data_IF_139848883002
#
_entry.id   IF_139848883002
#
_cell.length_a   1.000
_cell.length_b   1.000
_cell.length_c   1.000
_cell.angle_alpha   90.00
_cell.angle_beta   90.00
_cell.angle_gamma   90.00
#
_symmetry.space_group_name_H-M   'P 1'
#
loop_
_entity.id
_entity.type
_entity.pdbx_description
1 polymer ?
#
# COMPACT_ATOMS: atom_id res chain seq x y z
N UNK A 1 -14.01 -6.39 28.74
CA UNK A 1 -14.12 -4.85 28.56
C UNK A 1 -13.89 -4.23 27.92
N UNK A 2 -12.97 -3.59 27.97
CA UNK A 2 -11.65 -3.14 26.77
C UNK A 2 -12.48 -2.93 25.32
N UNK A 3 -12.65 -4.18 24.73
CA UNK A 3 -12.49 -4.78 23.17
C UNK A 3 -13.85 -3.68 22.84
N UNK A 4 -15.05 -3.70 23.75
CA UNK A 4 -17.08 -3.69 23.59
C UNK A 4 -16.65 -2.05 23.64
N UNK A 5 -15.84 -1.37 24.53
CA UNK A 5 -15.93 0.35 24.56
C UNK A 5 -14.73 0.73 23.49
N UNK A 6 -13.68 -0.19 22.89
CA UNK A 6 -12.99 0.32 21.38
C UNK A 6 -14.37 0.11 20.74
N UNK A 7 -15.05 -0.41 20.65
CA UNK A 7 -16.04 -0.78 19.71
C UNK A 7 -17.33 0.12 19.12
N UNK A 8 -17.18 0.63 20.34
CA UNK A 8 -18.34 1.77 20.43
C UNK A 8 -18.12 3.19 20.39
N UNK A 9 -16.77 3.59 20.14
CA UNK A 9 -15.79 4.37 19.50
C UNK A 9 -16.09 4.62 18.40
N UNK A 10 -17.06 4.67 17.75
CA UNK A 10 -17.67 5.01 16.48
C UNK A 10 -17.58 6.78 16.14
N UNK A 11 -16.63 7.24 16.43
CA UNK A 11 -16.76 8.78 15.72
C UNK A 11 -15.38 8.80 14.36
N UNK A 12 -16.34 9.33 13.07
CA UNK A 12 -15.77 9.43 12.38
C UNK A 12 -15.90 8.58 11.23
N UNK A 13 -16.53 8.29 10.80
CA UNK A 13 -16.67 6.93 9.61
C UNK A 13 -18.24 7.41 8.80
N UNK A 14 -18.25 8.09 7.77
CA UNK A 14 -19.33 8.68 7.03
C UNK A 14 -20.40 7.44 6.21
N UNK A 15 -19.77 6.31 6.71
CA UNK A 15 -19.90 4.87 5.79
C UNK A 15 -20.13 3.70 6.86
N UNK A 16 -19.40 4.06 8.26
CA UNK A 16 -19.89 2.68 8.77
C UNK A 16 -20.77 1.75 9.43
N UNK A 17 -22.09 2.81 8.90
CA UNK A 17 -23.69 1.95 8.93
C UNK A 17 -23.35 1.22 8.05
N UNK A 18 -22.69 0.81 6.95
CA UNK A 18 -22.64 -0.19 5.74
C UNK A 18 -22.42 -0.70 6.55
N UNK A 19 -21.29 -1.13 7.07
CA UNK A 19 -20.60 -2.32 8.01
C UNK A 19 -21.74 -2.91 9.10
N UNK A 20 -21.82 -2.06 9.84
CA UNK A 20 -23.18 -2.30 10.64
C UNK A 20 -24.78 -2.82 10.02
N UNK A 21 -24.72 -2.48 9.13
CA UNK A 21 -25.88 -2.80 8.42
C UNK A 21 -25.76 -4.08 7.96
N UNK A 22 -24.71 -4.40 7.17
CA UNK A 22 -24.42 -5.95 6.79
C UNK A 22 -23.97 -6.76 7.80
N UNK A 23 -23.36 -6.56 9.16
CA UNK A 23 -23.30 -7.80 10.07
C UNK A 23 -25.00 -7.92 10.59
N UNK A 24 -25.88 -6.49 10.58
CA UNK A 24 -27.12 -7.03 11.39
C UNK A 24 -28.02 -7.84 10.51
N UNK A 25 -27.65 -6.94 8.80
CA UNK A 25 -28.60 -8.27 7.77
C UNK A 25 -28.24 -9.68 7.86
N UNK A 26 -27.16 -9.98 7.78
CA UNK A 26 -26.08 -11.36 8.12
C UNK A 26 -26.74 -12.29 9.54
N UNK A 27 -26.81 -11.39 10.49
CA UNK A 27 -27.07 -12.05 11.89
C UNK A 27 -28.56 -11.77 11.73
N UNK A 28 -29.44 -11.00 11.36
CA UNK A 28 -30.75 -10.93 11.77
C UNK A 28 -31.14 -12.05 10.68
N UNK A 29 -31.38 -12.15 9.45
CA UNK A 29 -31.63 -12.97 8.26
C UNK A 29 -31.62 -14.54 9.13
N UNK A 30 -30.12 -14.95 9.51
CA UNK A 30 -29.60 -16.16 9.78
C UNK A 30 -30.60 -16.38 11.42
N UNK A 31 -30.56 -15.30 12.14
CA UNK A 31 -31.41 -15.63 13.40
C UNK A 31 -32.93 -16.15 13.15
N UNK A 32 -33.44 -15.25 12.26
CA UNK A 32 -34.90 -15.79 11.45
C UNK A 32 -35.59 -17.14 11.32
N UNK A 33 -34.72 -17.37 9.70
CA UNK A 33 -33.71 -18.80 9.38
C UNK A 33 -33.57 -19.99 10.48
N UNK A 34 -33.11 -19.86 11.43
CA UNK A 34 -33.03 -20.74 12.41
C UNK A 34 -34.34 -20.42 13.64
N UNK A 35 -34.41 -19.51 13.55
CA UNK A 35 -35.86 -19.33 14.66
C UNK A 35 -37.34 -20.26 14.18
N UNK A 36 -37.49 -19.97 12.29
CA UNK A 36 -38.54 -20.71 11.75
C UNK A 36 -38.06 -22.38 12.04
N UNK A 37 -36.97 -22.86 11.85
CA UNK A 37 -36.49 -24.39 12.14
C UNK A 37 -36.77 -24.55 13.50
N UNK A 38 -36.66 -23.87 14.65
CA UNK A 38 -36.07 -24.39 15.64
C UNK A 38 -34.53 -25.32 16.10
N UNK A 39 -34.28 -25.28 17.47
CA UNK A 39 -33.18 -25.64 17.89
C UNK A 39 -32.24 -26.47 16.96
N UNK A 40 -33.37 -27.57 16.58
CA UNK A 40 -32.67 -29.09 15.96
C UNK A 40 -32.34 -28.61 14.45
N UNK A 41 -32.86 -27.80 13.63
CA UNK A 41 -32.95 -27.46 12.29
C UNK A 41 -31.81 -26.64 12.41
N UNK A 42 -31.45 -25.57 13.52
CA UNK A 42 -30.11 -24.67 13.71
C UNK A 42 -28.95 -24.93 13.96
N UNK A 43 -29.32 -26.33 14.88
CA UNK A 43 -27.88 -27.18 15.40
C UNK A 43 -27.17 -27.58 13.81
N UNK A 44 -28.40 -28.33 12.81
CA UNK A 44 -27.94 -28.51 11.83
C UNK A 44 -27.42 -27.68 10.84
N UNK A 45 -27.99 -26.48 10.79
CA UNK A 45 -27.82 -25.64 9.61
C UNK A 45 -26.39 -25.27 9.84
N UNK A 46 -25.96 -24.89 11.58
CA UNK A 46 -24.44 -24.51 11.92
C UNK A 46 -23.39 -25.55 12.02
N UNK A 47 -23.62 -26.65 11.98
CA UNK A 47 -23.13 -27.78 11.68
C UNK A 47 -22.27 -27.35 10.43
N UNK A 48 -23.28 -27.74 9.45
CA UNK A 48 -23.03 -27.70 7.64
C UNK A 48 -21.96 -26.22 7.84
N UNK A 49 -22.63 -24.86 8.31
CA UNK A 49 -22.24 -23.46 7.91
C UNK A 49 -20.07 -23.87 8.72
N UNK A 50 -19.81 -24.76 9.80
CA UNK A 50 -18.71 -24.36 10.42
C UNK A 50 -17.79 -25.60 9.55
N UNK A 51 -18.80 -26.59 9.12
CA UNK A 51 -17.86 -27.69 8.26
C UNK A 51 -17.66 -27.11 6.78
N UNK A 52 -18.76 -26.42 6.11
CA UNK A 52 -18.11 -25.73 4.94
C UNK A 52 -16.79 -24.87 5.01
N UNK A 53 -17.30 -23.92 6.24
CA UNK A 53 -16.27 -22.69 5.73
C UNK A 53 -14.53 -23.30 6.90
N UNK A 54 -14.67 -24.39 7.49
CA UNK A 54 -13.31 -25.16 7.62
C UNK A 54 -12.90 -25.82 6.36
N UNK A 55 -13.54 -26.53 5.84
CA UNK A 55 -13.51 -27.06 4.49
C UNK A 55 -13.23 -26.16 3.49
N UNK A 56 -13.14 -24.98 3.32
CA UNK A 56 -13.09 -23.78 2.38
C UNK A 56 -11.86 -23.42 2.80
N UNK A 57 -11.43 -23.08 3.84
CA UNK A 57 -9.89 -23.01 4.58
C UNK A 57 -8.82 -24.16 4.02
N UNK A 58 -9.19 -25.16 4.17
CA UNK A 58 -8.56 -26.60 3.72
C UNK A 58 -8.06 -26.31 2.44
N UNK A 59 -9.38 -26.41 1.66
CA UNK A 59 -9.34 -26.15 0.04
C UNK A 59 -8.52 -24.68 -0.66
N UNK A 60 -8.50 -24.17 0.29
CA UNK A 60 -8.21 -22.88 -0.13
C UNK A 60 -6.29 -22.80 -0.05
N UNK A 61 -5.86 -23.53 1.50
CA UNK A 61 -4.80 -23.77 1.50
C UNK A 61 -4.19 -24.82 0.47
N UNK A 62 -4.56 -25.97 -0.05
CA UNK A 62 -4.19 -26.96 -1.46
C UNK A 62 -4.19 -26.21 -2.42
N UNK A 63 -5.04 -24.62 -2.70
CA UNK A 63 -4.83 -24.02 -3.62
C UNK A 63 -3.61 -22.93 -3.95
N UNK A 64 -3.14 -22.80 -2.47
CA UNK A 64 -2.28 -21.48 -2.50
C UNK A 64 -0.91 -21.65 -3.26
N UNK A 65 -0.55 -22.69 -3.59
CA UNK A 65 0.84 -22.92 -4.52
C UNK A 65 0.16 -22.44 -6.25
N UNK A 66 -1.04 -22.62 -6.22
CA UNK A 66 -1.94 -22.78 -7.90
C UNK A 66 -1.82 -21.13 -7.71
N UNK A 67 -2.70 -20.55 -6.69
CA UNK A 67 -2.32 -18.71 -6.74
C UNK A 67 -0.93 -18.38 -6.60
N UNK A 68 -0.12 -18.70 -6.36
CA UNK A 68 1.21 -18.22 -6.70
C UNK A 68 1.42 -18.28 -8.30
N UNK A 69 1.71 -19.48 -8.52
CA UNK A 69 1.87 -19.56 -9.53
C UNK A 69 1.03 -19.11 -10.51
N UNK A 70 -0.20 -19.12 -10.28
CA UNK A 70 -0.83 -18.18 -11.55
C UNK A 70 -0.52 -16.94 -11.43
N UNK A 71 -0.33 -16.09 -10.24
CA UNK A 71 0.17 -14.56 -10.36
C UNK A 71 1.27 -14.21 -10.50
N UNK A 72 2.77 -15.38 -10.41
CA UNK A 72 4.03 -15.15 -10.74
C UNK A 72 4.03 -15.40 -12.89
N UNK A 73 2.79 -16.39 -13.49
CA UNK A 73 2.99 -16.25 -14.77
C UNK A 73 1.89 -15.12 -14.90
N UNK A 74 0.96 -14.56 -14.06
CA UNK A 74 0.25 -13.05 -14.67
C UNK A 74 1.35 -11.80 -14.92
N UNK A 75 2.23 -11.87 -13.99
CA UNK A 75 3.13 -10.96 -13.76
C UNK A 75 4.54 -11.05 -14.85
N UNK A 76 4.60 -12.14 -14.99
CA UNK A 76 5.79 -12.85 -16.05
C UNK A 76 5.12 -12.18 -18.06
N UNK A 77 4.16 -12.86 -17.92
CA UNK A 77 2.98 -12.10 -19.04
C UNK A 77 3.06 -11.14 -19.15
N UNK A 78 3.28 -9.49 -18.65
CA UNK A 78 3.52 -8.42 -18.60
C UNK A 78 4.70 -8.22 -19.27
N UNK A 79 4.83 -7.88 -20.04
CA UNK A 79 6.20 -7.74 -20.75
C UNK A 79 6.97 -6.41 -20.65
N UNK A 80 6.14 -5.66 -20.03
CA UNK A 80 6.49 -3.98 -19.67
C UNK A 80 6.90 -4.64 -17.89
N UNK A 81 7.17 -5.42 -17.03
CA UNK A 81 7.97 -5.71 -16.14
C UNK A 81 9.33 -6.50 -16.41
N UNK A 82 10.23 -5.61 -16.30
CA UNK A 82 11.55 -6.37 -16.36
C UNK A 82 12.25 -7.29 -15.81
N UNK A 83 12.35 -8.48 -16.20
CA UNK A 83 12.32 -9.77 -16.16
C UNK A 83 13.72 -9.97 -14.90
N UNK A 84 13.36 -9.26 -13.91
CA UNK A 84 14.72 -9.19 -12.66
C UNK A 84 14.24 -9.55 -11.37
N UNK A 85 14.65 -9.87 -10.91
CA UNK A 85 14.97 -9.93 -8.88
C UNK A 85 14.38 -9.08 -8.64
N UNK A 86 12.88 -8.75 -8.97
CA UNK A 86 12.43 -7.84 -8.03
C UNK A 86 12.05 -9.03 -6.79
N UNK A 87 12.10 -8.80 -5.35
CA UNK A 87 11.08 -9.65 -4.44
C UNK A 87 9.71 -9.10 -4.72
N UNK A 88 9.05 -10.07 -5.69
CA UNK A 88 7.74 -9.88 -5.72
C UNK A 88 7.14 -10.98 -4.15
N UNK A 89 7.87 -11.62 -3.85
CA UNK A 89 7.38 -12.75 -2.36
C UNK A 89 7.08 -11.39 -1.58
N UNK A 90 7.09 -10.67 -1.01
CA UNK A 90 6.54 -9.59 -0.28
C UNK A 90 4.59 -9.29 -1.03
N UNK A 91 5.01 -8.62 -2.36
CA UNK A 91 3.50 -8.01 -2.99
C UNK A 91 2.50 -9.77 -2.90
N UNK A 92 3.30 -10.59 -3.72
CA UNK A 92 2.75 -11.61 -3.99
C UNK A 92 1.73 -12.15 -2.54
N UNK A 93 2.58 -12.08 -1.42
CA UNK A 93 2.40 -12.54 -0.05
C UNK A 93 0.57 -11.95 0.14
N UNK A 94 0.71 -10.41 -0.20
CA UNK A 94 -0.66 -9.70 0.26
C UNK A 94 -1.52 -9.96 -1.13
N UNK A 95 -1.05 -9.98 -1.96
CA UNK A 95 -1.96 -10.76 -3.08
C UNK A 95 -2.66 -11.78 -3.14
N UNK A 96 -1.48 -12.85 -2.69
CA UNK A 96 -2.47 -14.43 -2.46
C UNK A 96 -3.38 -14.05 -1.17
N UNK A 97 -2.44 -13.75 -0.01
CA UNK A 97 -3.99 -13.29 1.06
C UNK A 97 -5.07 -12.50 0.58
N UNK A 98 -4.94 -11.69 -0.17
CA UNK A 98 -6.42 -11.15 -0.81
C UNK A 98 -7.19 -12.01 -1.32
N UNK A 99 -6.69 -12.75 -2.24
CA UNK A 99 -7.13 -13.73 -3.53
C UNK A 99 -7.90 -14.97 -2.39
N UNK A 100 -6.78 -15.49 -1.50
CA UNK A 100 -6.99 -16.82 -0.32
C UNK A 100 -8.91 -16.02 0.59
N UNK A 101 -8.62 -15.22 0.43
CA UNK A 101 -10.19 -14.56 1.14
C UNK A 101 -10.87 -14.70 -0.03
N UNK A 102 -10.95 -14.17 -1.22
CA UNK A 102 -12.27 -14.61 -2.08
C UNK A 102 -12.36 -15.88 -2.35
N UNK A 103 -11.44 -16.97 -2.68
CA UNK A 103 -11.65 -18.17 -2.89
C UNK A 103 -12.03 -19.00 -1.21
N UNK A 104 -11.77 -18.55 -0.06
CA UNK A 104 -12.37 -19.37 1.13
C UNK A 104 -13.85 -18.53 1.49
N UNK A 105 -14.37 -17.39 0.78
CA UNK A 105 -15.41 -16.97 0.64
C UNK A 105 -16.39 -17.77 -0.50
N UNK A 106 -16.16 -17.48 -1.71
CA UNK A 106 -16.69 -18.28 -3.06
C UNK A 106 -16.91 -19.81 -2.46
N UNK A 107 -15.90 -20.22 -2.08
CA UNK A 107 -16.12 -22.00 -1.95
C UNK A 107 -16.67 -22.33 -0.80
N UNK A 108 -16.89 -21.84 0.00
CA UNK A 108 -17.65 -21.78 1.60
C UNK A 108 -19.31 -21.17 1.29
N UNK A 109 -19.70 -20.34 -0.65
CA UNK A 109 -21.02 -19.80 -0.40
C UNK A 109 -21.18 -21.10 -0.89
N UNK A 110 -20.40 -22.03 -2.05
CA UNK A 110 -20.72 -23.04 -2.84
C UNK A 110 -21.07 -24.35 -1.87
N UNK A 111 -20.21 -24.35 -1.36
CA UNK A 111 -20.35 -26.03 -0.31
C UNK A 111 -22.02 -25.32 0.66
N UNK A 112 -21.58 -24.37 1.07
CA UNK A 112 -23.31 -23.73 2.21
C UNK A 112 -24.25 -24.18 1.31
N UNK A 113 -24.10 -24.18 -0.33
CA UNK A 113 -25.31 -24.07 -1.35
C UNK A 113 -25.50 -25.79 -1.80
N UNK A 114 -24.68 -26.44 -1.62
CA UNK A 114 -24.86 -27.47 -2.09
C UNK A 114 -25.17 -28.82 -0.43
N UNK A 115 -24.68 -27.63 0.51
CA UNK A 115 -25.32 -28.47 2.05
C UNK A 115 -26.88 -28.27 2.11
N UNK A 116 -27.55 -26.92 1.31
CA UNK A 116 -28.73 -26.38 1.79
C UNK A 116 -29.63 -27.52 0.52
N UNK A 117 -29.12 -28.01 -0.51
CA UNK A 117 -29.43 -29.24 -1.57
C UNK A 117 -29.93 -30.38 -0.96
N UNK A 118 -28.54 -30.99 0.05
CA UNK A 118 -28.61 -32.00 0.66
C UNK A 118 -29.89 -32.18 1.71
N UNK A 119 -29.37 -31.14 2.22
CA UNK A 119 -30.48 -30.94 3.87
C UNK A 119 -32.23 -31.35 3.35
N UNK A 120 -31.80 -30.00 1.87
CA UNK A 120 -33.39 -30.27 1.38
C UNK A 120 -34.14 -31.46 1.00
N UNK A 121 -33.29 -32.33 0.11
CA UNK A 121 -33.77 -33.76 -0.50
C UNK A 121 -33.53 -34.79 0.37
N UNK A 122 -32.57 -34.72 1.38
CA UNK A 122 -32.45 -35.90 1.79
C UNK A 122 -33.02 -36.07 3.26
N UNK A 123 -32.18 -34.95 4.14
CA UNK A 123 -32.98 -35.01 5.33
C UNK A 123 -33.40 -34.68 5.97
N UNK A 124 -34.48 -33.65 5.34
CA UNK A 124 -35.62 -32.61 5.17
C UNK A 124 -36.63 -33.85 5.06
N UNK A 125 -36.56 -35.53 4.14
CA UNK A 125 -37.57 -36.59 3.70
C UNK A 125 -37.36 -37.13 5.58
N UNK A 126 -36.31 -37.49 5.74
CA UNK A 126 -36.31 -38.56 7.31
C UNK A 126 -36.54 -37.66 8.27
N UNK A 127 -36.41 -36.66 8.38
CA UNK A 127 -36.70 -35.74 9.68
C UNK A 127 -38.01 -35.68 9.84
N UNK A 128 -39.42 -35.17 8.93
CA UNK A 128 -40.36 -35.02 8.91
C UNK A 128 -41.24 -35.97 9.33
N UNK A 129 -40.61 -37.14 9.55
CA UNK A 129 -41.14 -38.54 10.54
C UNK A 129 -41.13 -38.27 11.96
N UNK A 130 -39.55 -37.33 12.19
CA UNK A 130 -39.48 -37.23 14.24
C UNK A 130 -39.97 -36.04 14.76
N UNK A 131 -40.40 -35.09 13.80
CA UNK A 131 -40.79 -33.72 14.45
C UNK A 131 -42.34 -33.37 15.30
N UNK A 132 -43.11 -34.65 14.76
CA UNK A 132 -44.46 -34.31 14.76
C UNK A 132 -44.62 -34.46 16.94
N UNK A 133 -45.00 -33.06 17.11
CA UNK A 133 -45.42 -32.84 18.65
C UNK A 133 -44.17 -32.37 19.75
N UNK A 134 -44.17 -31.26 20.00
CA UNK A 134 -43.91 -30.49 20.97
C UNK A 134 -44.66 -29.10 21.30
N UNK A 135 -45.09 -28.99 22.66
CA UNK A 135 -46.34 -28.01 22.43
C UNK A 135 -45.34 -26.64 23.07
N UNK A 136 -43.99 -26.64 23.41
CA UNK A 136 -42.94 -25.53 23.52
C UNK A 136 -42.65 -24.90 22.02
N UNK A 137 -43.49 -24.74 21.37
CA UNK A 137 -42.91 -24.35 19.90
C UNK A 137 -41.85 -22.92 19.75
N UNK A 138 -42.66 -22.14 21.02
CA UNK A 138 -42.22 -20.43 21.03
C UNK A 138 -40.08 -20.88 21.21
N UNK A 139 -40.31 -21.35 22.28
CA UNK A 139 -38.81 -20.98 23.21
C UNK A 139 -38.27 -21.99 22.29
N UNK A 140 -38.73 -23.03 21.89
CA UNK A 140 -37.68 -24.02 20.79
C UNK A 140 -36.91 -22.84 19.63
N UNK A 141 -38.33 -22.47 18.76
CA UNK A 141 -37.72 -21.52 17.80
C UNK A 141 -37.18 -20.51 18.39
N UNK A 142 -37.06 -19.70 19.70
CA UNK A 142 -36.17 -18.80 20.05
C UNK A 142 -34.99 -19.25 20.36
N UNK A 143 -34.96 -20.58 20.78
CA UNK A 143 -33.52 -20.89 21.28
C UNK A 143 -33.06 -21.62 19.86
N UNK A 144 -33.23 -21.81 18.86
CA UNK A 144 -32.94 -22.03 17.79
C UNK A 144 -32.55 -20.82 16.80
N UNK A 145 -33.09 -19.79 16.86
CA UNK A 145 -32.99 -18.49 16.47
C UNK A 145 -31.45 -17.77 17.23
N UNK A 146 -31.00 -18.24 18.28
CA UNK A 146 -29.68 -17.74 19.02
C UNK A 146 -28.91 -18.85 18.99
N UNK A 147 -28.81 -20.42 18.82
CA UNK A 147 -28.17 -21.01 18.18
C UNK A 147 -27.25 -20.62 16.82
N UNK A 148 -28.59 -20.22 16.01
CA UNK A 148 -28.12 -19.84 14.85
C UNK A 148 -27.27 -18.70 14.47
N UNK A 149 -27.23 -17.78 15.46
CA UNK A 149 -26.02 -17.13 14.94
C UNK A 149 -24.68 -17.38 15.19
N UNK A 150 -24.36 -18.26 15.94
CA UNK A 150 -23.16 -19.66 15.92
C UNK A 150 -22.17 -19.52 14.60
N UNK A 151 -23.43 -20.31 14.03
CA UNK A 151 -22.82 -20.92 13.07
C UNK A 151 -22.18 -19.81 11.67
N UNK A 152 -23.24 -18.34 11.45
CA UNK A 152 -23.10 -17.44 10.66
C UNK A 152 -21.93 -16.69 10.60
N UNK A 153 -21.18 -16.75 11.92
CA UNK A 153 -20.55 -15.93 12.61
C UNK A 153 -19.27 -15.55 11.59
N UNK A 154 -18.41 -17.22 11.21
CA UNK A 154 -17.15 -16.72 10.50
C UNK A 154 -18.05 -16.18 8.58
N UNK A 155 -19.32 -16.24 8.19
CA UNK A 155 -19.35 -15.87 6.70
C UNK A 155 -20.07 -14.34 7.41
N UNK A 156 -20.12 -13.87 8.27
CA UNK A 156 -20.71 -12.61 8.80
C UNK A 156 -19.33 -12.04 8.88
N UNK A 157 -18.21 -12.38 9.20
CA UNK A 157 -17.15 -11.58 9.58
C UNK A 157 -16.43 -11.30 7.71
N UNK A 158 -16.69 -12.76 6.78
CA UNK A 158 -16.18 -12.36 5.43
C UNK A 158 -16.90 -11.21 4.99
N UNK A 159 -18.33 -11.16 5.43
CA UNK A 159 -19.33 -9.86 4.40
C UNK A 159 -19.15 -8.98 5.19
N UNK A 160 -18.31 -8.57 6.46
CA UNK A 160 -18.29 -7.14 6.68
C UNK A 160 -16.84 -6.62 6.63
N UNK A 161 -16.26 -7.54 6.10
CA UNK A 161 -14.59 -7.14 5.41
C UNK A 161 -14.67 -6.60 3.76
N UNK A 162 -15.66 -7.17 3.12
CA UNK A 162 -15.99 -6.85 2.20
C UNK A 162 -16.74 -4.95 1.66
N UNK A 163 -16.73 -4.39 3.27
CA UNK A 163 -16.95 -3.23 3.21
C UNK A 163 -15.56 -2.58 3.67
N UNK A 164 -14.82 -2.99 3.56
CA UNK A 164 -13.42 -2.48 3.81
C UNK A 164 -13.22 -1.23 3.02
N UNK A 165 -12.94 -1.22 1.41
CA UNK A 165 -12.67 -0.37 0.34
C UNK A 165 -13.49 1.07 1.05
N UNK A 166 -14.81 1.29 1.57
CA UNK A 166 -15.61 2.73 2.16
C UNK A 166 -15.11 2.98 3.40
N UNK A 167 -14.76 1.61 4.33
CA UNK A 167 -14.44 2.12 5.93
C UNK A 167 -12.73 1.50 6.49
N UNK A 168 -12.13 0.90 5.40
CA UNK A 168 -10.87 0.50 6.23
C UNK A 168 -10.11 1.62 7.43
N UNK A 169 -10.51 2.96 7.84
CA UNK A 169 -9.29 3.44 8.57
C UNK A 169 -11.05 3.25 10.03
N UNK A 170 -11.91 2.41 9.84
CA UNK A 170 -12.46 2.30 11.09
C UNK A 170 -12.04 1.41 11.76
N UNK A 171 -12.27 1.69 13.51
CA UNK A 171 -11.69 0.66 14.34
C UNK A 171 -12.55 -1.17 14.29
N UNK A 172 -14.03 -0.78 13.96
CA UNK A 172 -14.40 -1.95 14.17
C UNK A 172 -14.12 -3.07 12.84
N UNK A 173 -13.75 -2.37 11.72
CA UNK A 173 -13.56 -3.16 10.40
C UNK A 173 -12.42 -3.43 10.51
N UNK A 174 -11.05 -3.05 11.29
CA UNK A 174 -9.83 -3.09 12.11
C UNK A 174 -10.17 -4.80 12.89
N UNK A 175 -10.98 -4.04 13.94
CA UNK A 175 -11.09 -5.79 14.97
C UNK A 175 -11.95 -7.08 14.17
N UNK A 176 -12.62 -6.66 13.14
CA UNK A 176 -13.24 -7.60 11.77
C UNK A 176 -11.90 -8.49 11.85
N UNK A 177 -11.59 -7.99 10.62
CA UNK A 177 -9.96 -8.07 10.00
C UNK A 177 -9.19 -9.26 10.73
N UNK A 178 -8.93 -8.66 12.16
CA UNK A 178 -8.30 -9.50 13.22
C UNK A 178 -8.82 -10.70 13.52
N UNK A 179 -10.16 -10.86 13.28
CA UNK A 179 -10.96 -12.14 13.96
C UNK A 179 -10.77 -12.68 12.72
N UNK A 180 -10.94 -12.46 11.46
CA UNK A 180 -10.96 -12.91 9.87
C UNK A 180 -9.28 -13.71 9.95
N UNK A 181 -8.54 -12.88 10.51
CA UNK A 181 -7.13 -13.63 10.73
C UNK A 181 -7.30 -15.16 11.81
N UNK A 182 -8.03 -14.71 13.13
CA UNK A 182 -7.77 -15.64 13.84
C UNK A 182 -8.75 -17.16 13.33
N UNK A 183 -9.64 -16.95 12.82
CA UNK A 183 -10.54 -17.42 12.34
C UNK A 183 -10.22 -18.28 10.90
N UNK A 184 -9.88 -17.93 9.98
CA UNK A 184 -9.14 -18.85 9.01
C UNK A 184 -7.25 -19.12 9.82
N UNK A 185 -7.38 -19.15 10.93
CA UNK A 185 -6.00 -20.16 11.62
C UNK A 185 -4.59 -19.03 10.34
N UNK A 186 -4.88 -17.83 10.70
CA UNK A 186 -3.59 -17.25 9.82
C UNK A 186 -3.49 -17.27 8.26
N UNK A 187 -4.02 -18.07 7.81
CA UNK A 187 -4.09 -17.80 5.53
C UNK A 187 -4.49 -16.80 5.18
N UNK A 188 -5.63 -15.88 5.91
CA UNK A 188 -6.09 -14.38 5.18
C UNK A 188 -5.99 -13.63 6.19
N UNK A 189 -5.40 -12.24 6.04
CA UNK A 189 -5.97 -11.52 6.40
C UNK A 189 -6.42 -10.31 5.91
N UNK A 190 -7.37 -9.53 6.45
CA UNK A 190 -7.99 -8.96 5.65
C UNK A 190 -8.07 -8.37 5.09
N UNK A 191 -8.56 -7.58 3.97
CA UNK A 191 -8.56 -6.18 3.31
C UNK A 191 -8.48 -4.89 3.91
N UNK A 192 -8.35 -4.90 4.69
CA UNK A 192 -8.37 -3.38 5.31
C UNK A 192 -6.85 -3.03 5.98
N UNK A 193 -5.89 -3.40 5.70
CA UNK A 193 -4.74 -3.46 6.00
C UNK A 193 -3.91 -2.97 4.85
N UNK A 194 -4.54 -3.40 3.05
CA UNK A 194 -3.93 -2.94 2.60
C UNK A 194 -5.22 -2.05 1.56
N UNK A 195 -6.35 -1.63 2.28
CA UNK A 195 -6.76 -1.13 1.61
C UNK A 195 -6.28 0.67 1.25
N UNK A 196 -5.69 1.07 2.36
CA UNK A 196 -5.08 2.51 1.80
C UNK A 196 -4.49 2.41 0.99
N UNK A 197 -3.33 1.67 0.77
CA UNK A 197 -2.18 1.77 -0.45
C UNK A 197 -3.40 1.19 -1.97
N UNK A 198 -4.44 0.54 -2.19
CA UNK A 198 -5.08 0.55 -3.34
C UNK A 198 -5.94 1.48 -3.67
N UNK A 199 -6.54 2.49 -2.63
CA UNK A 199 -6.80 3.77 -2.52
C UNK A 199 -5.97 4.71 -3.03
N UNK A 200 -4.57 4.41 -2.41
CA UNK A 200 -3.73 5.92 -2.78
C UNK A 200 -3.24 5.13 -4.70
N UNK A 201 -3.12 4.15 -4.53
CA UNK A 201 -3.12 3.66 -6.09
C UNK A 201 -4.18 4.34 -7.16
N UNK A 202 -5.45 4.08 -6.31
CA UNK A 202 -6.39 4.80 -7.51
C UNK A 202 -6.38 6.29 -7.73
N UNK A 203 -5.99 6.78 -6.47
CA UNK A 203 -5.96 8.52 -6.38
C UNK A 203 -4.86 8.89 -7.34
N UNK A 204 -3.68 8.21 -6.84
CA UNK A 204 -2.40 8.86 -7.79
C UNK A 204 -1.86 8.11 -9.08
N UNK A 205 -2.24 6.76 -9.21
CA UNK A 205 -1.80 6.23 -10.60
C UNK A 205 -2.71 5.93 -11.54
N UNK A 206 -4.31 5.90 -11.22
CA UNK A 206 -5.10 5.41 -12.32
C UNK A 206 -6.16 7.03 -12.57
N UNK A 207 -6.53 7.74 -11.34
CA UNK A 207 -7.54 9.01 -11.69
C UNK A 207 -6.60 10.26 -11.91
N UNK A 208 -5.61 10.02 -11.66
CA UNK A 208 -4.51 11.57 -11.55
C UNK A 208 -3.15 11.01 -12.25
N UNK A 209 -2.69 10.58 -12.84
CA UNK A 209 -1.34 10.10 -13.05
C UNK A 209 -0.94 11.20 -13.82
N UNK A 210 -1.16 12.38 -14.33
CA UNK A 210 -0.93 12.93 -14.89
C UNK A 210 0.24 14.18 -13.97
N UNK A 211 -0.89 14.37 -13.03
CA UNK A 211 -0.11 14.94 -11.79
C UNK A 211 0.96 14.16 -11.23
N UNK A 212 1.42 12.96 -10.88
CA UNK A 212 2.23 12.00 -10.29
C UNK A 212 3.23 12.77 -11.42
N UNK A 213 3.01 12.48 -12.67
CA UNK A 213 4.15 12.11 -13.74
C UNK A 213 4.46 13.50 -14.05
N UNK A 214 4.33 14.40 -14.14
CA UNK A 214 4.14 16.15 -13.65
C UNK A 214 5.21 16.27 -12.24
N UNK A 215 5.02 15.72 -11.13
CA UNK A 215 5.77 15.52 -10.20
C UNK A 215 7.32 15.28 -10.41
N UNK A 216 7.01 13.99 -10.85
CA UNK A 216 8.39 12.87 -11.44
C UNK A 216 9.07 13.83 -12.38
N UNK A 217 8.93 14.14 -12.83
CA UNK A 217 9.04 15.07 -14.31
C UNK A 217 10.32 16.12 -13.71
N UNK A 218 9.32 16.82 -12.90
CA UNK A 218 10.15 18.22 -12.55
C UNK A 218 11.03 18.32 -11.16
N UNK A 219 11.08 16.58 -10.59
CA UNK A 219 12.82 16.15 -9.74
C UNK A 219 13.45 16.22 -11.25
N UNK A 220 13.98 15.75 -12.19
CA UNK A 220 14.67 15.33 -13.05
C UNK A 220 15.05 16.46 -14.08
N UNK A 221 14.23 17.39 -14.14
CA UNK A 221 14.64 18.51 -14.91
C UNK A 221 15.83 19.64 -14.28
N UNK A 222 16.74 19.54 -15.14
CA UNK A 222 17.99 20.24 -15.31
C UNK A 222 17.62 21.75 -14.60
N UNK A 223 16.99 22.72 -15.17
CA UNK A 223 16.96 24.03 -15.00
C UNK A 223 16.66 24.13 -13.50
N UNK A 224 16.10 22.76 -12.93
CA UNK A 224 15.50 22.99 -11.34
C UNK A 224 17.26 23.38 -10.36
N UNK A 225 18.10 22.86 -10.99
CA UNK A 225 19.37 22.75 -10.31
C UNK A 225 20.38 24.40 -10.97
N UNK A 226 20.74 24.90 -10.11
CA UNK A 226 20.74 26.52 -10.75
C UNK A 226 22.21 26.54 -8.75
N UNK A 227 23.21 27.31 -9.49
CA UNK A 227 24.64 27.51 -8.46
C UNK A 227 23.55 29.31 -7.86
N UNK A 228 23.82 29.25 -6.29
CA UNK A 228 23.60 30.02 -5.31
C UNK A 228 23.30 31.27 -5.93
N UNK A 229 23.94 31.46 -6.91
CA UNK A 229 24.79 32.84 -6.92
C UNK A 229 24.85 33.25 -8.56
N UNK A 230 24.30 32.70 -9.14
CA UNK A 230 24.00 32.89 -10.78
C UNK A 230 23.18 32.58 -11.42
N UNK A 231 22.55 33.57 -12.54
CA UNK A 231 21.77 33.23 -13.62
C UNK A 231 22.40 32.65 -14.53
N UNK A 232 23.31 32.01 -14.62
CA UNK A 232 24.03 31.44 -16.03
C UNK A 232 24.06 29.96 -15.92
N UNK A 233 24.27 29.01 -16.97
CA UNK A 233 24.49 27.33 -16.96
C UNK A 233 25.03 27.12 -15.73
N UNK A 234 25.09 26.20 -15.62
CA UNK A 234 25.85 25.08 -14.50
C UNK A 234 27.06 25.02 -14.43
N UNK A 235 26.84 24.69 -16.49
CA UNK A 235 28.41 24.57 -16.82
C UNK A 235 29.45 26.53 -16.85
N UNK A 236 28.53 27.14 -17.03
CA UNK A 236 29.33 28.46 -17.41
C UNK A 236 30.07 29.03 -16.00
N UNK A 237 29.27 28.69 -14.80
CA UNK A 237 29.35 28.60 -13.07
C UNK A 237 30.35 28.20 -12.88
N UNK A 238 30.65 26.79 -13.32
CA UNK A 238 32.01 26.02 -13.00
C UNK A 238 32.80 26.23 -13.25
N UNK A 239 32.97 26.81 -14.61
CA UNK A 239 34.15 27.18 -15.70
C UNK A 239 34.58 28.33 -14.61
N UNK A 240 33.73 29.58 -13.93
CA UNK A 240 34.01 30.58 -13.83
C UNK A 240 34.56 30.03 -11.86
N UNK A 241 34.28 28.68 -11.38
CA UNK A 241 34.69 28.49 -10.23
C UNK A 241 35.98 28.08 -10.09
N UNK A 242 36.19 27.24 -11.26
CA UNK A 242 37.83 26.66 -11.89
C UNK A 242 38.81 27.69 -11.97
N UNK A 243 38.60 28.68 -12.65
CA UNK A 243 39.33 29.73 -12.69
C UNK A 243 39.79 30.73 -11.40
N UNK A 244 39.03 29.97 -10.57
CA UNK A 244 38.82 31.09 -8.85
C UNK A 244 39.62 30.63 -8.29
N UNK A 245 39.86 28.94 -8.70
CA UNK A 245 41.01 28.08 -7.66
C UNK A 245 40.53 27.99 -6.08
N UNK A 246 39.39 27.86 -5.69
CA UNK A 246 38.83 28.44 -4.50
C UNK A 246 38.54 26.81 -3.98
N UNK A 247 38.93 26.65 -2.99
CA UNK A 247 39.08 25.46 -2.04
C UNK A 247 37.77 25.20 -1.10
N UNK A 248 36.81 25.73 -1.72
CA UNK A 248 35.25 26.42 -0.49
C UNK A 248 34.56 24.81 -1.11
N UNK A 249 33.61 25.18 -0.17
CA UNK A 249 32.42 23.99 -0.68
C UNK A 249 31.04 24.52 -1.93
N UNK A 250 30.64 24.15 -2.42
CA UNK A 250 30.25 24.42 -2.99
C UNK A 250 28.01 23.65 -3.31
N UNK A 251 27.89 25.11 -3.16
CA UNK A 251 26.04 24.93 -2.44
C UNK A 251 25.76 25.09 -3.96
N UNK A 252 24.68 24.30 -4.71
CA UNK A 252 23.96 23.81 -5.65
C UNK A 252 22.30 24.04 -5.30
N UNK A 253 21.60 25.30 -5.69
CA UNK A 253 20.20 25.13 -4.62
C UNK A 253 19.49 24.35 -6.02
N UNK A 254 18.29 23.61 -5.42
CA UNK A 254 17.71 23.01 -5.97
C UNK A 254 16.62 23.51 -6.52
N UNK A 255 15.46 24.21 -7.29
CA UNK A 255 14.57 25.03 -7.22
C UNK A 255 13.66 24.83 -8.21
N UNK A 256 12.83 23.68 -7.54
CA UNK A 256 11.38 22.84 -8.68
C UNK A 256 10.39 23.74 -9.00
N UNK A 257 10.21 24.94 -8.91
CA UNK A 257 9.34 26.01 -8.82
C UNK A 257 10.14 27.18 -9.73
N UNK A 258 10.80 27.02 -10.42
CA UNK A 258 11.86 28.22 -10.65
C UNK A 258 11.18 28.60 -11.75
N UNK A 259 10.31 27.75 -12.88
CA UNK A 259 10.06 28.65 -14.00
C UNK A 259 8.25 28.62 -14.05
N UNK A 260 7.81 28.34 -12.69
CA UNK A 260 6.78 28.37 -11.62
C UNK A 260 6.35 29.81 -11.21
N UNK A 261 6.71 30.63 -11.25
CA UNK A 261 6.82 31.84 -10.51
C UNK A 261 6.22 32.72 -11.19
N UNK A 262 5.60 32.37 -12.55
CA UNK A 262 4.01 33.26 -12.96
C UNK A 262 2.85 32.58 -12.34
N UNK A 263 1.99 34.04 -11.70
CA UNK A 263 0.93 33.48 -11.09
C UNK A 263 -0.20 32.59 -11.47
N UNK A 264 -0.30 32.18 -13.08
CA UNK A 264 -1.38 31.17 -13.64
C UNK A 264 -1.26 30.11 -13.21
N UNK A 265 0.65 29.63 -13.31
CA UNK A 265 0.54 28.24 -13.14
C UNK A 265 1.23 28.13 -11.66
N UNK A 266 1.52 29.05 -11.20
CA UNK A 266 2.15 28.69 -9.85
C UNK A 266 0.63 27.74 -9.11
N UNK A 267 -0.48 28.59 -8.90
CA UNK A 267 -1.64 27.74 -7.68
C UNK A 267 -1.55 25.76 -8.84
N UNK A 268 -1.35 25.88 -9.91
CA UNK A 268 -1.49 24.66 -10.33
C UNK A 268 -0.56 23.36 -9.70
N UNK A 269 0.63 24.41 -9.68
CA UNK A 269 1.65 23.72 -9.30
C UNK A 269 2.10 23.11 -8.15
N UNK A 270 1.22 23.97 -6.99
CA UNK A 270 1.08 23.70 -5.61
C UNK A 270 0.30 23.03 -5.38
N UNK A 271 -1.12 22.52 -6.20
CA UNK A 271 -1.71 21.82 -5.58
C UNK A 271 -1.78 20.50 -6.36
N UNK A 272 -0.74 20.41 -7.33
CA UNK A 272 -0.34 19.26 -7.71
C UNK A 272 0.32 18.65 -6.83
N UNK A 273 1.35 19.24 -6.42
CA UNK A 273 2.42 18.82 -5.12
C UNK A 273 1.18 18.22 -3.71
N UNK A 274 0.62 19.56 -3.18
CA UNK A 274 -0.09 19.05 -2.38
C UNK A 274 -1.14 17.53 -2.32
N UNK A 275 -1.34 17.76 -2.98
CA UNK A 275 -2.31 16.45 -3.91
C UNK A 275 -1.78 15.03 -3.96
N UNK A 276 -0.27 15.11 -4.39
CA UNK A 276 0.39 14.09 -4.59
C UNK A 276 0.84 13.43 -2.69
N UNK A 277 1.37 14.67 -2.01
CA UNK A 277 1.84 14.37 -0.54
C UNK A 277 0.64 13.85 0.20
N UNK A 278 -0.28 14.51 0.15
CA UNK A 278 -1.34 14.36 0.48
C UNK A 278 -1.65 12.66 0.44
N UNK A 279 -2.06 12.55 -0.75
CA UNK A 279 -2.71 10.56 -1.26
C UNK A 279 -0.78 9.31 -0.60
N UNK A 280 0.29 10.43 -0.91
CA UNK A 280 1.25 9.44 0.04
C UNK A 280 0.78 9.08 0.95
N UNK A 281 -0.10 9.83 1.83
CA UNK A 281 -0.11 9.18 3.80
C UNK A 281 -0.92 8.16 3.51
N UNK A 282 -1.66 7.58 2.63
CA UNK A 282 -2.42 6.60 2.31
C UNK A 282 -1.20 5.22 2.50
N UNK A 283 -0.34 5.27 1.68
CA UNK A 283 0.91 4.30 2.43
C UNK A 283 1.27 4.21 3.11
N UNK A 284 1.51 5.41 4.20
CA UNK A 284 1.91 4.84 5.80
C UNK A 284 0.90 4.70 6.37
N UNK A 285 -0.36 4.78 6.59
CA UNK A 285 -1.11 4.43 7.82
C UNK A 285 -1.03 3.03 7.76
N UNK A 286 -0.52 2.03 7.52
CA UNK A 286 -0.38 0.52 7.80
C UNK A 286 1.11 0.05 7.06
N UNK A 287 1.43 -0.92 7.80
CA UNK A 287 3.33 -1.80 7.71
C UNK A 287 2.83 -2.53 6.19
N UNK A 288 1.37 -2.72 5.81
CA UNK A 288 0.69 -3.40 4.31
C UNK A 288 1.04 -2.52 3.58
N UNK A 289 0.24 -1.44 3.28
CA UNK A 289 0.31 -0.24 2.43
C UNK A 289 1.48 -0.05 2.10
N UNK A 290 2.51 0.75 3.38
CA UNK A 290 4.04 1.13 3.22
C UNK A 290 4.68 0.06 2.17
N UNK A 291 4.50 -1.00 2.78
CA UNK A 291 5.19 -2.31 2.01
C UNK A 291 4.77 -3.00 0.31
N UNK A 292 3.63 -2.22 0.34
CA UNK A 292 2.97 -1.94 -1.34
C UNK A 292 3.81 -0.82 -2.03
N UNK A 293 3.84 0.36 -1.09
CA UNK A 293 5.08 1.37 -1.71
C UNK A 293 5.58 1.17 -2.21
N UNK A 294 6.83 0.75 -1.48
CA UNK A 294 8.31 0.30 -1.64
C UNK A 294 8.23 -0.50 -3.00
N UNK A 295 7.13 -1.92 -2.92
CA UNK A 295 7.13 -2.32 -4.41
C UNK A 295 6.80 -1.73 -5.51
N UNK A 296 5.56 -0.55 -5.73
CA UNK A 296 5.41 0.01 -6.50
C UNK A 296 6.88 1.12 -7.29
N UNK A 297 7.17 1.45 -5.82
CA UNK A 297 8.70 2.17 -6.19
C UNK A 297 9.75 1.59 -7.02
N UNK A 298 10.05 0.36 -6.31
CA UNK A 298 11.06 -0.96 -7.06
C UNK A 298 10.26 -1.07 -8.29
N UNK A 299 9.62 -1.21 -8.79
CA UNK A 299 9.05 -1.66 -10.24
C UNK A 299 9.11 -0.34 -10.63
N UNK A 300 8.40 0.85 -11.11
CA UNK A 300 8.42 2.04 -11.10
C UNK A 300 10.05 2.34 -11.60
N UNK A 301 11.18 2.74 -10.57
CA UNK A 301 12.17 2.85 -10.79
C UNK A 301 13.35 2.01 -11.59
N UNK A 302 12.82 0.18 -11.31
CA UNK A 302 13.54 -0.75 -11.99
C UNK A 302 13.19 -0.34 -13.84
N UNK A 303 11.91 0.00 -14.33
CA UNK A 303 11.32 0.26 -15.35
C UNK A 303 12.76 1.69 -16.34
N UNK A 304 12.68 2.60 -15.27
CA UNK A 304 13.73 3.95 -15.34
C UNK A 304 15.14 3.96 -15.11
N UNK A 305 15.72 2.36 -14.95
CA UNK A 305 16.83 2.10 -14.24
C UNK A 305 18.03 3.06 -14.72
N UNK A 306 18.25 2.45 -16.31
CA UNK A 306 19.51 2.65 -16.96
C UNK A 306 19.21 4.20 -17.09
N UNK A 307 17.85 4.81 -17.27
CA UNK A 307 18.01 6.31 -17.82
C UNK A 307 18.03 7.23 -16.41
N UNK A 308 17.39 6.89 -15.37
CA UNK A 308 18.17 7.29 -14.00
C UNK A 308 19.77 7.69 -14.09
N UNK A 309 19.92 6.06 -14.19
CA UNK A 309 21.43 6.10 -13.70
C UNK A 309 22.17 7.26 -14.65
N UNK A 310 22.07 7.30 -15.67
CA UNK A 310 22.85 8.58 -16.97
C UNK A 310 22.67 9.18 -16.40
N UNK A 311 21.42 9.67 -16.10
CA UNK A 311 20.84 11.48 -15.89
C UNK A 311 22.17 11.82 -14.57
N UNK A 312 22.00 10.44 -13.55
CA UNK A 312 22.98 11.27 -12.38
C UNK A 312 24.51 11.10 -12.61
N UNK A 313 24.70 10.10 -13.58
CA UNK A 313 26.12 10.07 -14.41
C UNK A 313 26.32 11.38 -14.63
N UNK A 314 25.73 11.65 -15.59
CA UNK A 314 25.53 13.02 -16.56
C UNK A 314 25.93 14.36 -15.69
N UNK A 315 25.21 14.12 -14.86
CA UNK A 315 25.18 15.32 -13.94
C UNK A 315 26.68 15.27 -12.64
N UNK A 316 26.82 14.05 -12.44
CA UNK A 316 28.51 13.87 -11.78
C UNK A 316 29.53 13.98 -12.44
N UNK A 317 29.65 14.07 -14.29
CA UNK A 317 30.25 14.06 -14.61
C UNK A 317 30.53 15.75 -15.47
N UNK A 318 29.91 16.78 -15.06
CA UNK A 318 29.68 18.18 -14.76
C UNK A 318 30.97 18.57 -13.83
N UNK A 319 30.66 17.99 -12.70
CA UNK A 319 31.78 18.34 -11.74
C UNK A 319 32.78 17.78 -11.77
N UNK A 320 33.02 16.58 -12.42
CA UNK A 320 34.27 15.36 -12.23
C UNK A 320 35.20 16.40 -13.51
N UNK A 321 34.22 17.02 -14.59
CA UNK A 321 35.61 17.68 -15.80
C UNK A 321 35.89 19.11 -15.19
N UNK A 322 34.68 19.89 -14.61
CA UNK A 322 35.36 20.89 -13.47
C UNK A 322 36.36 20.63 -12.85
N UNK A 323 37.06 19.27 -12.22
CA UNK A 323 37.75 18.87 -11.15
C UNK A 323 37.44 19.71 -10.03
N UNK A 324 36.37 18.96 -9.27
CA UNK A 324 35.84 19.50 -8.49
C UNK A 324 35.03 18.45 -8.04
N UNK A 325 35.50 17.70 -6.53
CA UNK A 325 35.06 16.65 -5.85
C UNK A 325 33.49 17.02 -5.52
N UNK A 326 32.92 15.05 -5.86
CA UNK A 326 31.58 15.60 -5.28
C UNK A 326 31.35 15.74 -3.44
N UNK A 327 32.09 15.34 -2.73
CA UNK A 327 32.28 15.78 -1.44
C UNK A 327 32.00 17.27 -0.98
N UNK A 328 32.86 18.09 -1.79
CA UNK A 328 32.39 19.39 -1.81
C UNK A 328 31.53 19.92 -2.42
N UNK A 329 30.09 19.04 -2.86
CA UNK A 329 29.33 19.61 -3.36
C UNK A 329 28.08 19.28 -2.37
N UNK A 330 27.89 20.79 -2.15
CA UNK A 330 26.35 20.87 -1.25
C UNK A 330 25.29 21.37 -2.27
N UNK A 331 24.02 19.91 -2.01
CA UNK A 331 22.74 20.29 -2.19
C UNK A 331 22.22 20.66 -1.28
N UNK A 332 21.43 22.03 -1.75
CA UNK A 332 20.48 22.55 -0.79
C UNK A 332 18.86 23.03 -1.28
N UNK A 333 17.92 22.48 -0.56
CA UNK A 333 16.55 22.81 -0.92
C UNK A 333 16.33 24.12 -0.47
N UNK A 334 16.18 25.62 -2.37
CA UNK A 334 16.38 26.47 -1.47
C UNK A 334 14.71 27.03 -1.73
N UNK A 335 14.49 27.04 0.20
CA UNK A 335 13.63 27.48 0.30
C UNK A 335 13.17 28.94 -0.39
N UNK A 336 12.11 29.06 -0.54
CA UNK A 336 11.85 30.63 -1.73
C UNK A 336 12.13 31.58 -0.93
N UNK A 337 12.67 32.69 -0.89
CA UNK A 337 13.16 33.51 -0.07
C UNK A 337 12.32 34.26 0.29
N UNK A 338 10.64 34.37 0.06
CA UNK A 338 9.76 35.52 -0.10
C UNK A 338 8.13 34.75 0.21
N UNK A 339 8.34 33.74 -0.04
CA UNK A 339 6.74 33.05 0.08
C UNK A 339 6.13 31.92 0.74
N UNK A 340 5.95 31.88 2.33
CA UNK A 340 5.37 30.96 3.00
C UNK A 340 5.03 29.52 1.98
N UNK A 341 4.37 29.76 1.11
CA UNK A 341 3.23 28.92 0.53
C UNK A 341 3.72 28.03 -1.02
N UNK A 342 5.12 27.95 -1.03
CA UNK A 342 5.71 27.37 -1.93
C UNK A 342 5.75 25.60 -1.13
N UNK A 343 5.41 24.74 -1.55
CA UNK A 343 5.42 23.31 -0.70
C UNK A 343 6.52 22.44 -1.25
N UNK A 344 7.28 22.15 0.10
CA UNK A 344 8.57 21.25 0.50
C UNK A 344 8.28 20.13 -0.50
N UNK A 345 9.22 19.57 -1.56
CA UNK A 345 9.30 18.26 -1.36
C UNK A 345 9.10 16.80 -0.86
N UNK A 346 9.47 17.13 0.40
CA UNK A 346 9.71 16.27 1.29
C UNK A 346 8.13 15.53 1.90
N UNK A 347 8.11 14.45 1.92
CA UNK A 347 7.02 13.44 2.40
C UNK A 347 6.84 13.74 3.82
N UNK A 348 6.09 15.01 4.59
CA UNK A 348 5.83 15.36 5.70
C UNK A 348 5.25 13.99 6.34
N UNK A 349 4.52 12.83 5.96
CA UNK A 349 4.09 12.02 6.33
C UNK A 349 4.48 10.78 6.78
N UNK A 350 5.79 10.48 6.50
CA UNK A 350 7.03 9.09 6.68
C UNK A 350 7.68 9.97 7.72
N UNK A 351 8.16 8.91 8.76
CA UNK A 351 9.27 9.14 9.36
C UNK A 351 10.46 8.80 8.99
N UNK A 352 11.42 9.10 10.00
CA UNK A 352 12.88 8.22 9.35
C UNK A 352 13.25 7.12 8.94
N UNK A 353 12.57 6.39 9.46
CA UNK A 353 12.83 4.82 9.57
C UNK A 353 11.99 4.32 8.32
N UNK A 354 10.90 4.78 7.78
CA UNK A 354 9.96 4.79 6.99
C UNK A 354 10.95 5.40 5.14
N UNK A 355 11.67 6.60 5.81
CA UNK A 355 12.26 7.13 4.36
C UNK A 355 13.67 6.36 4.44
N UNK A 356 14.20 5.83 5.31
CA UNK A 356 15.49 4.95 5.06
C UNK A 356 15.36 3.78 4.48
N UNK A 357 13.74 2.96 4.52
CA UNK A 357 13.25 2.14 3.85
C UNK A 357 12.97 2.20 2.55
N UNK A 358 12.42 3.27 2.31
CA UNK A 358 12.46 3.74 0.76
C UNK A 358 13.32 4.04 0.15
N UNK A 359 14.52 4.73 0.67
CA UNK A 359 15.91 5.06 0.03
C UNK A 359 16.62 3.39 -0.39
N UNK A 360 16.44 2.53 0.57
CA UNK A 360 16.67 1.23 0.56
C UNK A 360 16.08 0.28 -0.17
N UNK A 361 14.79 0.88 -0.90
CA UNK A 361 14.32 -0.02 -2.07
C UNK A 361 14.56 0.92 -3.46
N UNK A 362 14.25 2.27 -3.17
CA UNK A 362 15.09 2.89 -4.70
C UNK A 362 16.74 2.44 -4.98
N UNK A 363 17.80 2.27 -4.19
CA UNK A 363 19.27 1.84 -4.04
C UNK A 363 18.88 0.58 -4.37
N UNK A 364 18.04 -0.31 -4.10
CA UNK A 364 17.93 -1.85 -4.68
C UNK A 364 17.61 -1.69 -6.11
N UNK A 365 16.24 -0.97 -6.46
CA UNK A 365 15.85 -1.19 -7.77
C UNK A 365 16.73 -0.87 -8.82
N UNK A 366 17.61 0.27 -8.37
CA UNK A 366 18.66 0.67 -9.18
C UNK A 366 20.10 -0.64 -9.10
N UNK A 367 20.19 -1.40 -8.47
CA UNK A 367 21.24 -2.35 -8.26
C UNK A 367 21.98 -1.33 -7.73
N UNK A 368 21.99 -0.71 -6.20
CA UNK A 368 23.25 -0.06 -5.81
C UNK A 368 23.04 -0.69 -4.17
N UNK A 369 22.21 -1.98 -3.94
CA UNK A 369 21.87 -2.10 -2.41
C UNK A 369 23.66 -2.36 -2.44
N UNK A 370 24.16 -3.37 -2.58
CA UNK A 370 25.57 -3.87 -1.92
C UNK A 370 26.53 -2.47 -2.46
N UNK A 371 26.95 -1.34 -3.05
CA UNK A 371 27.45 -0.61 -2.98
C UNK A 371 27.71 0.14 -2.43
N UNK A 372 29.11 0.47 -1.61
CA UNK A 372 29.74 1.28 -0.54
C UNK A 372 28.64 2.56 -0.63
N UNK A 373 28.24 3.01 0.54
CA UNK A 373 27.99 4.34 0.35
C UNK A 373 29.26 5.30 1.00
N UNK A 374 29.96 6.34 -0.01
CA UNK A 374 30.19 6.67 0.40
C UNK A 374 30.63 8.16 1.81
N UNK A 375 31.77 8.43 2.19
CA UNK A 375 31.15 9.56 3.40
C UNK A 375 32.09 10.19 2.79
N UNK A 376 31.28 11.90 3.39
CA UNK A 376 31.75 13.07 2.72
C UNK A 376 33.36 13.58 3.37
N UNK A 377 33.95 12.40 3.86
CA UNK A 377 34.85 12.95 4.68
C UNK A 377 36.43 12.11 3.82
N UNK A 378 36.13 11.51 3.20
CA UNK A 378 36.57 10.80 1.84
C UNK A 378 37.82 11.83 0.94
N UNK A 379 37.25 12.97 0.74
CA UNK A 379 37.59 13.99 -0.33
C UNK A 379 38.25 13.46 -1.67
N UNK A 380 37.48 12.40 -2.15
CA UNK A 380 38.09 12.10 -3.21
C UNK A 380 37.08 11.01 -3.65
N UNK A 381 35.98 11.36 -4.02
CA UNK A 381 34.76 10.59 -4.17
C UNK A 381 34.47 10.37 -5.48
N UNK A 382 35.90 11.52 -6.69
CA UNK A 382 35.31 11.33 -7.90
C UNK A 382 36.17 10.07 -8.26
N UNK A 383 37.21 10.06 -7.25
CA UNK A 383 38.35 8.56 -7.76
C UNK A 383 37.56 7.15 -7.58
N UNK A 384 36.14 7.14 -6.99
CA UNK A 384 35.56 5.88 -6.69
C UNK A 384 34.89 5.31 -7.90
N UNK A 385 34.64 3.94 -7.52
CA UNK A 385 33.50 3.71 -8.80
C UNK A 385 32.67 4.56 -9.55
N UNK A 386 31.99 4.20 -10.53
CA UNK A 386 30.52 5.30 -11.21
C UNK A 386 29.46 4.86 -10.36
N UNK A 387 29.48 3.28 -9.97
CA UNK A 387 27.65 3.46 -9.18
C UNK A 387 27.89 4.20 -8.08
N UNK A 388 29.62 3.80 -7.29
CA UNK A 388 29.21 4.70 -5.93
C UNK A 388 29.64 6.02 -6.07
N UNK A 389 29.54 6.82 -7.17
CA UNK A 389 29.57 8.19 -6.89
C UNK A 389 27.72 8.48 -7.41
N UNK A 390 27.16 7.36 -8.18
CA UNK A 390 25.65 7.40 -8.65
C UNK A 390 25.31 7.36 -7.59
N UNK A 391 25.33 6.04 -6.78
CA UNK A 391 24.83 6.20 -4.83
C UNK A 391 24.72 7.02 -4.03
N UNK A 392 26.57 7.98 -4.44
CA UNK A 392 26.47 8.84 -3.06
C UNK A 392 25.32 10.16 -3.19
N UNK A 393 25.73 10.45 -5.00
CA UNK A 393 25.06 11.81 -5.54
C UNK A 393 23.49 11.41 -5.32
N UNK A 394 22.63 10.20 -5.95
CA UNK A 394 21.47 10.53 -5.81
C UNK A 394 20.69 9.93 -4.08
N UNK A 395 21.45 9.54 -3.24
CA UNK A 395 21.30 9.68 -1.78
C UNK A 395 21.38 11.02 -1.60
N UNK A 396 21.99 12.40 -1.66
CA UNK A 396 21.70 13.70 -1.44
C UNK A 396 20.60 14.44 -2.25
N UNK A 397 20.70 13.82 -3.32
CA UNK A 397 19.24 14.33 -4.25
C UNK A 397 17.85 13.99 -3.04
N UNK A 398 17.91 12.32 -2.80
CA UNK A 398 16.88 12.12 -2.25
C UNK A 398 16.85 12.48 -0.65
N UNK A 399 18.30 12.68 0.08
CA UNK A 399 17.80 13.89 1.27
C UNK A 399 16.81 14.97 0.86
N UNK A 400 17.34 15.60 -0.19
CA UNK A 400 16.72 16.72 -0.36
C UNK A 400 15.30 16.53 -0.63
N UNK A 401 15.03 15.79 -1.60
CA UNK A 401 13.89 15.49 -1.96
C UNK A 401 12.92 15.24 -0.90
N UNK A 402 13.47 13.96 0.29
CA UNK A 402 12.79 13.33 0.92
C UNK A 402 12.57 13.97 2.58
N UNK A 403 13.86 14.60 2.55
CA UNK A 403 14.25 14.52 3.94
C UNK A 403 13.59 16.32 4.08
N UNK A 404 13.74 17.30 3.32
CA UNK A 404 13.76 18.82 3.47
C UNK A 404 13.02 18.96 4.49
N UNK A 405 13.51 19.50 5.46
CA UNK A 405 12.25 19.64 6.67
C UNK A 405 12.15 21.67 6.67
#
# INVERSE_FOLDING_TARGET
>A
MDIFSKFFEIQNSQYIWIAIIVLFLCLGLNFLWSFLKGWKGAIITNSYMIVSFIASVLIAMAFKKQIIQFLEQAIAENKNIPNSNIEIAPLMFELVSILLWVVIFAINLLLMFAFWIIYTVVIKRFIKKSLKKSKKKLLNRFIGGLVGLVGIFPITVMSVECTSPLTYSNPFIKANSKVLNAISFGQTSGLTDSMPAFKGIDELFVSNSSQVMFFFDELQKESNYQPANSTQSMEDYLRLLVSSNSNGKFTINYRPWKDYLIADQKEKYIHNYEFVNEKMQYFVETNKSFRILKILLQMGIKSAKEEIKNNISKFNDVFIRANIDLSRVNLQYENAPTNANMPQLAFTSFNTNEITQIKNAIFKALDLENVSMPNDDNNNINNLSNDERIKYTFNKILDLVFVAK
#
